data_IF_530117748331
#
_entry.id   IF_530117748331
#
_cell.length_a   1.000
_cell.length_b   1.000
_cell.length_c   1.000
_cell.angle_alpha   90.00
_cell.angle_beta   90.00
_cell.angle_gamma   90.00
#
_symmetry.space_group_name_H-M   'P 1'
#
loop_
_entity.id
_entity.type
_entity.pdbx_description
1 polymer ?
#
# COMPACT_ATOMS: atom_id res chain seq x y z
N UNK A 1 -4.10 -13.97 -28.42
CA UNK A 1 -2.72 -14.22 -29.69
C UNK A 1 -2.89 -12.40 -29.95
N UNK A 2 -1.59 -11.54 -30.34
CA UNK A 2 -1.43 -10.60 -30.82
C UNK A 2 -0.90 -10.80 -32.15
N UNK A 3 -1.27 -9.76 -33.20
CA UNK A 3 -0.73 -10.12 -34.29
C UNK A 3 -0.08 -9.11 -34.45
N UNK A 4 1.17 -9.05 -35.14
CA UNK A 4 2.71 -7.69 -35.45
C UNK A 4 1.75 -6.40 -35.94
N UNK A 5 0.86 -6.59 -36.37
CA UNK A 5 0.51 -5.37 -37.69
C UNK A 5 -0.84 -4.59 -36.46
N UNK A 6 -1.65 -5.34 -35.31
CA UNK A 6 -2.27 -4.70 -34.22
C UNK A 6 -1.10 -4.63 -33.33
N UNK A 7 0.20 -5.16 -32.27
CA UNK A 7 1.12 -4.41 -31.95
C UNK A 7 1.41 -3.13 -32.94
N UNK A 8 1.99 -2.85 -33.91
CA UNK A 8 2.49 -1.65 -34.42
C UNK A 8 1.60 -1.23 -34.69
N UNK A 9 -0.08 -1.19 -34.55
CA UNK A 9 -0.89 0.13 -34.11
C UNK A 9 -1.19 0.95 -33.27
N UNK A 10 -1.06 -0.60 -32.32
CA UNK A 10 -0.71 -0.31 -30.45
C UNK A 10 0.11 0.71 -30.49
N UNK A 11 1.42 0.18 -30.54
CA UNK A 11 2.87 1.24 -30.46
C UNK A 11 2.47 2.59 -30.65
N UNK A 12 1.87 2.64 -32.10
CA UNK A 12 1.85 4.17 -32.38
C UNK A 12 3.30 4.63 -33.02
N UNK A 13 3.42 6.24 -32.61
CA UNK A 13 4.94 6.48 -33.30
C UNK A 13 5.51 6.40 -31.62
N UNK A 14 6.47 4.68 -32.29
CA UNK A 14 7.62 4.32 -31.33
C UNK A 14 8.66 5.15 -30.78
N UNK A 15 9.39 5.48 -32.26
CA UNK A 15 10.14 6.00 -32.76
C UNK A 15 10.55 7.55 -31.84
N UNK A 16 11.03 7.78 -30.44
CA UNK A 16 11.24 8.81 -30.01
C UNK A 16 12.01 9.94 -30.63
N UNK A 17 12.06 11.33 -30.70
CA UNK A 17 13.31 11.91 -31.51
C UNK A 17 13.90 12.21 -29.88
N UNK A 18 15.12 11.26 -29.74
CA UNK A 18 15.72 11.10 -28.95
C UNK A 18 17.17 9.85 -29.19
N UNK A 19 18.41 10.03 -28.83
CA UNK A 19 19.40 9.20 -28.72
C UNK A 19 19.25 7.67 -28.23
N UNK A 20 17.91 7.17 -27.95
CA UNK A 20 18.08 5.57 -27.98
C UNK A 20 18.09 4.89 -28.75
N UNK A 21 18.96 3.62 -28.41
CA UNK A 21 18.60 2.65 -29.37
C UNK A 21 17.41 1.98 -29.63
N UNK A 22 17.22 1.76 -31.01
CA UNK A 22 15.79 1.30 -31.62
C UNK A 22 15.35 0.03 -30.95
N UNK A 23 16.13 -0.94 -30.34
CA UNK A 23 15.91 -1.85 -29.38
C UNK A 23 15.27 -1.91 -28.12
N UNK A 24 15.46 -0.48 -27.75
CA UNK A 24 15.26 0.13 -26.35
C UNK A 24 13.88 0.74 -26.64
N UNK A 25 13.94 1.60 -27.42
CA UNK A 25 12.41 2.08 -27.77
C UNK A 25 11.08 1.25 -28.11
N UNK A 26 11.92 0.19 -28.90
CA UNK A 26 10.58 -0.74 -28.91
C UNK A 26 10.47 -1.50 -27.36
N UNK A 27 11.38 -2.22 -27.21
CA UNK A 27 10.66 -2.40 -25.72
C UNK A 27 10.24 -1.78 -24.71
N UNK A 28 10.71 -0.45 -24.74
CA UNK A 28 9.82 0.54 -23.82
C UNK A 28 8.53 0.83 -24.04
N UNK A 29 8.33 0.57 -25.13
CA UNK A 29 7.04 0.73 -25.80
C UNK A 29 6.01 -0.13 -25.75
N UNK A 30 6.56 -1.73 -25.82
CA UNK A 30 5.60 -2.25 -25.37
C UNK A 30 5.57 -2.81 -23.88
N UNK A 31 6.49 -2.47 -22.93
CA UNK A 31 6.51 -2.46 -21.88
C UNK A 31 5.27 -1.39 -20.99
N UNK A 32 4.88 -0.20 -21.82
CA UNK A 32 4.01 0.59 -21.68
C UNK A 32 2.80 -0.30 -21.72
N UNK A 33 2.80 -0.39 -23.11
CA UNK A 33 1.36 -1.26 -23.55
C UNK A 33 1.08 -2.85 -22.44
N UNK A 34 1.59 -3.10 -22.10
CA UNK A 34 1.63 -4.45 -21.23
C UNK A 34 1.08 -3.79 -19.60
N UNK A 35 1.73 -2.14 -19.06
CA UNK A 35 1.59 -1.64 -17.69
C UNK A 35 0.20 -1.44 -17.94
N UNK A 36 0.11 -0.53 -19.17
CA UNK A 36 -1.32 0.46 -19.04
C UNK A 36 -2.62 -0.43 -19.83
N UNK A 37 -2.19 -2.20 -19.50
CA UNK A 37 -3.18 -3.02 -19.57
C UNK A 37 -3.80 -3.25 -21.14
N UNK A 38 -3.21 -2.32 -21.59
CA UNK A 38 -3.73 -2.48 -23.23
C UNK A 38 -3.27 -3.83 -23.81
N UNK A 39 -2.25 -4.56 -23.72
CA UNK A 39 -1.75 -5.85 -23.79
C UNK A 39 -1.78 -6.35 -22.28
N UNK A 40 -2.97 -7.41 -22.59
CA UNK A 40 -3.51 -8.53 -20.98
C UNK A 40 -2.31 -9.19 -21.27
N UNK A 41 -1.82 -9.50 -19.50
CA UNK A 41 -1.46 -11.01 -19.40
C UNK A 41 -1.62 -12.27 -20.02
N UNK A 42 -0.33 -12.92 -20.05
CA UNK A 42 -0.91 -14.19 -20.59
C UNK A 42 -0.83 -14.08 -22.38
N UNK A 43 -1.23 -12.95 -22.53
CA UNK A 43 -1.42 -12.38 -24.41
C UNK A 43 0.16 -13.05 -25.18
N UNK A 44 -0.08 -13.68 -25.84
CA UNK A 44 0.83 -14.10 -26.88
C UNK A 44 1.42 -12.90 -27.66
N UNK A 45 2.53 -12.60 -27.84
CA UNK A 45 3.12 -11.67 -28.85
C UNK A 45 3.55 -12.02 -29.92
N UNK A 46 3.95 -11.20 -31.19
CA UNK A 46 4.10 -11.74 -32.20
C UNK A 46 5.36 -12.28 -32.41
N UNK A 47 5.77 -13.34 -33.29
CA UNK A 47 7.19 -13.91 -33.46
C UNK A 47 7.75 -12.76 -33.88
N UNK A 48 9.18 -12.72 -33.52
CA UNK A 48 10.34 -11.97 -33.39
C UNK A 48 10.15 -11.58 -34.86
N UNK A 49 10.42 -11.99 -36.15
CA UNK A 49 10.50 -12.12 -37.25
C UNK A 49 9.31 -11.49 -38.23
N UNK A 50 8.33 -11.36 -37.48
CA UNK A 50 7.33 -11.20 -38.06
C UNK A 50 6.81 -9.47 -37.37
N UNK A 51 7.10 -9.72 -36.60
CA UNK A 51 7.19 -8.04 -35.80
C UNK A 51 8.48 -7.12 -36.78
N UNK A 52 9.20 -7.82 -36.24
CA UNK A 52 10.45 -6.76 -37.66
C UNK A 52 9.93 -6.74 -38.67
N UNK A 53 9.53 -7.47 -38.91
CA UNK A 53 9.03 -7.03 -40.58
C UNK A 53 7.98 -5.67 -40.33
N UNK A 54 7.15 -6.34 -39.39
CA UNK A 54 5.83 -5.10 -39.06
C UNK A 54 6.49 -3.39 -39.41
N UNK A 55 7.85 -3.62 -38.22
CA UNK A 55 8.25 -2.25 -37.62
C UNK A 55 9.01 -1.67 -38.82
N UNK A 56 9.99 -2.50 -40.23
CA UNK A 56 10.85 -2.02 -40.48
C UNK A 56 11.62 -1.78 -40.21
N UNK A 57 12.39 -2.81 -39.37
CA UNK A 57 14.12 -2.59 -38.59
C UNK A 57 14.37 -4.43 -38.41
N UNK A 58 15.22 -4.11 -38.31
CA UNK A 58 16.61 -5.49 -38.01
C UNK A 58 15.92 -6.53 -37.67
N UNK A 59 15.80 -8.16 -37.24
CA UNK A 59 15.35 -8.81 -36.42
C UNK A 59 15.60 -9.09 -35.35
N UNK A 60 17.86 -8.54 -35.07
CA UNK A 60 18.21 -8.46 -34.22
C UNK A 60 17.75 -7.23 -32.98
N UNK A 61 17.38 -6.55 -33.47
CA UNK A 61 16.76 -5.13 -32.63
C UNK A 61 15.58 -5.47 -31.93
N UNK A 62 14.71 -7.02 -33.01
CA UNK A 62 13.50 -6.91 -32.14
C UNK A 62 13.75 -8.27 -30.73
N UNK A 63 14.95 -9.15 -31.61
CA UNK A 63 15.55 -9.81 -30.30
C UNK A 63 15.56 -9.37 -29.25
N UNK A 64 16.57 -8.44 -29.37
CA UNK A 64 16.97 -7.43 -28.57
C UNK A 64 16.13 -6.48 -27.48
N UNK A 65 15.51 -5.99 -28.02
CA UNK A 65 14.05 -5.53 -27.47
C UNK A 65 13.05 -6.93 -26.38
N UNK A 66 13.05 -8.22 -27.09
CA UNK A 66 12.25 -8.97 -26.22
C UNK A 66 12.94 -9.27 -25.08
N UNK A 67 14.52 -9.33 -25.84
CA UNK A 67 15.84 -9.76 -24.03
C UNK A 67 15.21 -9.04 -23.04
N UNK A 68 15.48 -7.65 -23.44
CA UNK A 68 15.18 -6.58 -22.42
C UNK A 68 13.85 -6.86 -21.55
N UNK A 69 12.94 -6.92 -22.62
CA UNK A 69 11.53 -7.45 -21.62
C UNK A 69 11.57 -8.65 -21.08
N UNK A 70 12.34 -9.85 -21.29
CA UNK A 70 12.19 -10.97 -20.37
C UNK A 70 12.97 -10.88 -19.31
N UNK A 71 14.05 -10.24 -19.16
CA UNK A 71 15.26 -9.86 -18.53
C UNK A 71 14.53 -8.39 -17.50
N UNK A 72 13.53 -7.69 -17.76
CA UNK A 72 12.36 -6.75 -16.92
C UNK A 72 11.68 -7.75 -16.47
N UNK A 73 11.32 -8.78 -16.64
CA UNK A 73 10.41 -9.62 -16.32
C UNK A 73 8.98 -9.59 -17.23
N UNK A 74 8.79 -8.62 -18.20
CA UNK A 74 7.45 -8.13 -18.80
C UNK A 74 7.28 -9.08 -20.10
N UNK A 75 7.80 -10.33 -19.98
CA UNK A 75 8.33 -11.33 -21.02
C UNK A 75 8.22 -12.67 -20.52
N UNK A 76 7.63 -13.96 -20.59
CA UNK A 76 8.12 -14.65 -20.49
C UNK A 76 8.05 -15.47 -21.93
N UNK A 77 8.79 -16.48 -21.89
CA UNK A 77 9.40 -17.52 -23.63
C UNK A 77 8.89 -19.02 -22.79
N UNK A 78 8.49 -19.49 -23.69
CA UNK A 78 8.31 -21.04 -23.26
C UNK A 78 8.66 -21.71 -24.56
N UNK A 79 9.68 -22.75 -24.53
CA UNK A 79 9.70 -24.01 -25.42
C UNK A 79 8.53 -24.15 -26.19
N UNK A 80 8.18 -23.74 -27.92
CA UNK A 80 6.91 -24.33 -28.29
C UNK A 80 5.78 -23.52 -28.24
N UNK A 81 6.09 -22.31 -27.35
CA UNK A 81 4.52 -21.41 -26.86
C UNK A 81 5.07 -19.81 -27.40
N UNK A 82 6.06 -19.42 -27.67
CA UNK A 82 6.30 -18.30 -27.79
C UNK A 82 6.83 -17.18 -26.70
N UNK A 83 6.53 -15.97 -26.65
CA UNK A 83 6.92 -15.03 -26.32
C UNK A 83 5.54 -14.52 -25.67
N UNK A 84 5.27 -14.61 -24.63
CA UNK A 84 3.78 -14.44 -23.44
C UNK A 84 3.96 -13.32 -22.50
N UNK A 85 2.79 -11.77 -22.80
CA UNK A 85 3.06 -10.78 -21.92
C UNK A 85 3.29 -11.56 -20.53
N UNK A 86 3.68 -10.71 -19.68
CA UNK A 86 3.36 -10.79 -18.16
C UNK A 86 3.60 -9.45 -17.51
N UNK A 87 3.14 -9.29 -16.55
CA UNK A 87 3.73 -8.17 -15.33
C UNK A 87 4.69 -9.00 -14.55
N UNK A 88 5.44 -7.67 -14.07
CA UNK A 88 7.12 -8.53 -13.62
C UNK A 88 6.64 -9.22 -12.25
N UNK A 89 6.87 -10.39 -11.62
CA UNK A 89 6.33 -11.01 -10.34
C UNK A 89 7.20 -10.03 -9.16
N UNK A 90 6.62 -9.70 -8.23
CA UNK A 90 7.38 -8.31 -7.34
C UNK A 90 8.39 -9.29 -6.54
N UNK A 91 8.78 -10.31 -7.22
CA UNK A 91 9.76 -11.51 -6.37
C UNK A 91 11.42 -10.84 -7.64
N UNK A 92 11.12 -9.54 -8.56
CA UNK A 92 11.87 -9.11 -9.24
C UNK A 92 12.59 -7.83 -8.93
N UNK A 93 11.65 -7.37 -7.72
CA UNK A 93 12.12 -5.89 -6.87
C UNK A 93 12.72 -6.05 -5.71
N UNK A 94 13.63 -7.40 -5.36
CA UNK A 94 14.80 -7.26 -4.73
C UNK A 94 15.51 -5.87 -5.24
N UNK A 95 15.98 -5.19 -4.26
CA UNK A 95 17.00 -3.98 -4.66
C UNK A 95 17.85 -4.54 -5.42
N UNK A 96 18.85 -4.80 -6.35
CA UNK A 96 19.98 -5.39 -6.69
C UNK A 96 21.03 -3.97 -5.74
N UNK A 97 21.65 -4.83 -4.74
CA UNK A 97 22.23 -3.68 -3.77
C UNK A 97 23.56 -3.37 -4.67
N UNK A 98 24.04 -3.52 -6.10
CA UNK A 98 24.60 -2.98 -6.82
C UNK A 98 24.18 -1.98 -7.52
N UNK A 99 22.66 -1.31 -7.76
CA UNK A 99 22.23 -0.51 -8.46
C UNK A 99 22.83 1.08 -7.51
N UNK A 100 22.45 1.93 -8.63
CA UNK A 100 22.93 3.55 -7.96
C UNK A 100 22.13 4.09 -7.19
N UNK A 101 22.32 4.59 -6.04
CA UNK A 101 21.40 5.42 -5.12
C UNK A 101 20.24 6.19 -5.52
N UNK A 102 19.39 5.22 -6.07
CA UNK A 102 17.95 6.27 -6.64
C UNK A 102 17.17 6.62 -5.73
N UNK A 103 16.83 8.22 -5.83
CA UNK A 103 15.64 8.38 -5.16
C UNK A 103 14.66 8.22 -4.95
N UNK A 104 13.99 7.40 -3.86
CA UNK A 104 12.69 6.78 -4.06
C UNK A 104 11.39 7.38 -3.13
N UNK A 105 10.92 7.74 -4.00
CA UNK A 105 9.28 8.75 -3.73
C UNK A 105 8.46 7.51 -3.91
N UNK A 106 8.31 6.53 -4.51
CA UNK A 106 7.32 5.13 -4.35
C UNK A 106 7.27 4.74 -3.17
N UNK A 107 7.83 5.32 -2.19
CA UNK A 107 7.44 4.50 -0.71
C UNK A 107 6.80 5.19 0.01
N UNK A 108 6.01 5.48 0.93
CA UNK A 108 5.57 6.31 2.52
C UNK A 108 6.03 5.87 3.25
N UNK A 109 7.55 5.72 3.56
CA UNK A 109 8.60 5.50 4.55
C UNK A 109 8.98 6.83 4.94
N UNK A 110 9.58 6.80 5.99
CA UNK A 110 10.75 7.49 7.03
C UNK A 110 11.83 7.16 7.71
N UNK A 111 12.43 7.96 8.17
CA UNK A 111 13.59 7.36 9.31
C UNK A 111 13.18 7.30 10.34
N UNK A 112 14.11 6.68 11.48
CA UNK A 112 13.34 6.37 12.54
C UNK A 112 13.33 7.62 13.34
N UNK A 113 12.25 7.48 13.91
CA UNK A 113 12.46 8.68 15.20
C UNK A 113 13.55 8.41 16.12
N UNK A 114 14.11 9.52 16.43
CA UNK A 114 15.38 9.74 17.40
C UNK A 114 15.28 8.90 19.12
N UNK A 115 14.14 9.43 19.26
CA UNK A 115 13.24 8.73 20.83
C UNK A 115 13.56 6.82 20.32
N UNK A 116 13.49 6.59 19.12
CA UNK A 116 13.62 4.98 19.15
C UNK A 116 15.05 4.60 19.48
N UNK A 117 16.20 5.58 20.04
CA UNK A 117 17.52 4.95 20.59
C UNK A 117 17.25 4.48 21.72
N UNK A 118 16.49 5.52 22.59
CA UNK A 118 16.54 5.73 23.93
C UNK A 118 15.73 4.70 24.10
N UNK A 119 14.54 4.71 23.62
CA UNK A 119 13.13 3.54 23.98
C UNK A 119 13.34 2.16 24.08
N UNK A 120 14.83 1.89 23.12
CA UNK A 120 15.61 1.00 22.85
C UNK A 120 16.07 0.35 24.05
N UNK A 121 17.22 0.96 24.62
CA UNK A 121 17.85 0.86 25.47
C UNK A 121 17.07 0.93 26.85
N UNK A 122 15.97 1.25 27.34
CA UNK A 122 14.97 1.17 28.32
C UNK A 122 14.11 -0.37 28.23
N UNK A 123 14.13 -0.51 26.79
CA UNK A 123 13.10 -2.00 26.98
C UNK A 123 14.13 -2.99 26.97
N UNK A 124 15.56 -3.21 26.90
CA UNK A 124 16.86 -4.04 26.82
C UNK A 124 16.87 -3.74 28.52
N UNK A 125 16.97 -3.28 29.05
CA UNK A 125 16.69 -2.64 30.44
C UNK A 125 15.19 -3.53 31.35
N UNK A 126 14.36 -3.41 30.71
CA UNK A 126 13.03 -4.10 30.99
C UNK A 126 12.95 -5.89 30.75
N UNK A 127 13.91 -5.95 29.29
CA UNK A 127 13.73 -7.31 29.03
C UNK A 127 13.94 -8.47 30.28
N UNK A 128 14.78 -8.56 31.30
CA UNK A 128 14.86 -9.31 31.78
C UNK A 128 13.66 -10.09 32.83
N UNK A 129 12.83 -8.95 33.14
CA UNK A 129 11.35 -9.33 33.55
C UNK A 129 10.78 -10.34 32.88
N UNK A 130 10.99 -10.65 31.53
CA UNK A 130 10.36 -11.66 30.68
C UNK A 130 10.88 -13.05 30.48
N UNK A 131 12.46 -12.99 30.64
CA UNK A 131 13.36 -14.42 30.38
C UNK A 131 12.66 -15.34 31.17
N UNK A 132 11.89 -15.31 32.24
CA UNK A 132 11.59 -16.48 32.84
C UNK A 132 10.13 -17.34 32.12
N UNK A 133 9.35 -16.33 30.90
CA UNK A 133 8.76 -17.18 30.32
C UNK A 133 8.91 -17.29 29.01
N UNK A 134 8.10 -18.35 28.28
CA UNK A 134 8.26 -18.92 27.32
C UNK A 134 8.37 -17.86 25.95
N UNK A 135 8.30 -16.44 26.17
CA UNK A 135 8.12 -15.67 25.21
C UNK A 135 7.06 -15.29 23.82
N UNK A 136 6.80 -16.67 24.13
CA UNK A 136 5.38 -16.62 23.00
C UNK A 136 4.32 -16.32 23.59
N UNK A 137 3.73 -15.05 22.85
CA UNK A 137 2.40 -14.60 23.28
C UNK A 137 1.71 -13.71 21.72
N UNK A 138 0.37 -14.78 21.55
CA UNK A 138 -0.39 -14.64 20.40
C UNK A 138 -1.14 -13.12 20.15
N UNK A 139 -1.47 -12.99 21.50
CA UNK A 139 -2.04 -11.21 21.73
C UNK A 139 -1.26 -10.51 21.84
N UNK A 140 -0.25 -10.28 22.42
CA UNK A 140 0.78 -9.10 23.02
C UNK A 140 0.61 -8.81 24.17
N UNK A 141 1.87 -8.25 24.90
CA UNK A 141 2.36 -8.03 26.17
C UNK A 141 0.78 -7.09 26.59
N UNK A 142 0.35 -7.11 27.55
CA UNK A 142 -0.63 -6.27 28.43
C UNK A 142 -0.08 -4.78 28.61
N UNK A 143 0.92 -4.83 28.65
CA UNK A 143 1.33 -3.61 28.94
C UNK A 143 1.40 -2.30 27.51
N UNK A 144 1.43 -3.33 26.53
CA UNK A 144 1.44 -2.33 25.38
C UNK A 144 -0.15 -2.18 24.89
N UNK A 145 -0.89 -3.63 25.13
CA UNK A 145 -1.98 -3.14 24.73
C UNK A 145 -2.88 -2.33 25.71
N UNK A 146 -2.47 -1.86 26.52
CA UNK A 146 -3.07 -1.11 27.89
C UNK A 146 -2.62 0.44 26.97
N UNK A 147 -0.97 0.36 26.81
CA UNK A 147 -0.72 2.04 26.00
C UNK A 147 -1.59 2.37 24.67
N UNK A 148 -2.01 1.24 23.92
CA UNK A 148 -2.55 1.16 22.48
C UNK A 148 -3.76 1.95 23.42
N UNK A 149 -4.86 0.94 23.73
CA UNK A 149 -5.96 1.41 24.19
C UNK A 149 -5.93 2.61 25.05
N UNK A 150 -5.46 3.09 25.36
CA UNK A 150 -4.90 4.45 26.42
C UNK A 150 -4.97 5.86 25.24
N UNK A 151 -4.58 5.40 23.91
CA UNK A 151 -4.10 5.99 22.83
C UNK A 151 -5.73 6.22 22.33
N UNK A 152 -6.73 5.24 21.93
CA UNK A 152 -7.96 5.09 21.38
C UNK A 152 -8.57 6.09 22.35
N UNK A 153 -8.51 5.90 23.60
CA UNK A 153 -9.10 6.71 24.89
C UNK A 153 -9.23 8.42 24.46
N UNK A 154 -8.24 8.38 24.48
CA UNK A 154 -7.60 9.49 24.32
C UNK A 154 -7.75 10.56 22.82
N UNK A 155 -8.20 9.67 21.74
CA UNK A 155 -9.01 9.77 20.38
C UNK A 155 -10.22 9.77 20.24
N UNK A 156 -11.22 9.78 21.59
CA UNK A 156 -12.23 9.67 21.89
C UNK A 156 -12.70 8.52 21.84
N UNK A 157 -12.61 7.23 21.50
CA UNK A 157 -13.03 5.89 21.53
C UNK A 157 -12.22 5.33 22.09
N UNK A 158 -13.59 5.08 23.45
CA UNK A 158 -13.35 3.67 24.84
C UNK A 158 -13.43 2.67 24.20
N UNK A 159 -11.97 2.05 24.91
CA UNK A 159 -11.55 0.81 24.63
C UNK A 159 -10.87 0.37 25.40
N UNK A 160 -10.94 -0.72 25.89
CA UNK A 160 -10.08 -2.11 26.74
C UNK A 160 -9.02 -2.92 26.14
N UNK A 161 -8.01 -3.04 27.05
CA UNK A 161 -6.67 -3.85 26.56
C UNK A 161 -7.35 -4.65 25.99
N UNK A 162 -8.13 -5.92 26.26
CA UNK A 162 -8.59 -6.48 25.45
C UNK A 162 -9.22 -6.78 24.18
N UNK A 163 -9.46 -5.46 23.89
CA UNK A 163 -10.09 -5.12 22.82
C UNK A 163 -8.91 -5.03 21.29
N UNK A 164 -7.98 -5.33 22.13
CA UNK A 164 -6.38 -4.83 21.21
C UNK A 164 -5.43 -6.47 21.09
N UNK A 165 -4.94 -6.53 20.27
CA UNK A 165 -4.24 -7.71 19.46
C UNK A 165 -3.33 -7.02 18.66
N UNK A 166 -1.59 -6.85 19.22
CA UNK A 166 -0.52 -6.69 18.67
C UNK A 166 -0.22 -7.87 17.42
N UNK A 167 0.02 -7.22 16.58
CA UNK A 167 0.73 -7.81 15.04
C UNK A 167 1.92 -7.63 14.72
N UNK A 168 2.43 -8.47 13.85
CA UNK A 168 4.07 -7.73 12.72
C UNK A 168 3.71 -6.46 11.93
N UNK A 169 3.10 -5.57 12.12
CA UNK A 169 2.88 -4.31 11.34
C UNK A 169 1.14 -4.47 10.62
N UNK A 170 1.02 -3.56 10.57
CA UNK A 170 -0.02 -3.32 9.66
C UNK A 170 -0.59 -4.29 8.53
N UNK A 171 0.61 -4.72 7.70
CA UNK A 171 0.35 -5.82 6.79
C UNK A 171 -0.04 -7.07 7.48
N UNK A 172 0.23 -7.18 8.39
CA UNK A 172 0.17 -8.70 9.39
C UNK A 172 -1.13 -8.53 9.75
N UNK A 173 -1.21 -7.58 10.18
CA UNK A 173 -3.13 -7.23 10.81
C UNK A 173 -4.07 -7.44 9.45
N UNK A 174 -4.10 -7.36 8.43
CA UNK A 174 -4.67 -7.06 7.18
C UNK A 174 -4.73 -8.60 6.61
N UNK A 175 -3.38 -8.91 6.75
CA UNK A 175 -3.78 -10.89 6.27
C UNK A 175 -4.14 -11.42 6.80
N UNK A 176 -4.04 -11.16 8.56
CA UNK A 176 -4.64 -12.07 9.71
C UNK A 176 -6.06 -12.00 9.40
N UNK A 177 -6.51 -10.91 8.97
CA UNK A 177 -8.00 -10.38 9.19
C UNK A 177 -8.87 -10.98 8.17
N UNK A 178 -7.99 -11.05 6.97
CA UNK A 178 -8.46 -11.45 5.43
C UNK A 178 -8.88 -12.70 5.60
N UNK A 179 -7.45 -13.62 6.22
CA UNK A 179 -7.87 -15.04 6.07
C UNK A 179 -8.57 -15.64 7.07
N UNK A 180 -9.13 -15.20 8.30
CA UNK A 180 -10.03 -15.20 9.20
C UNK A 180 -11.53 -15.02 8.93
N UNK A 181 -11.41 -13.89 8.47
CA UNK A 181 -12.74 -13.62 8.08
C UNK A 181 -13.34 -13.76 7.01
N UNK A 182 -12.48 -14.48 5.15
CA UNK A 182 -13.23 -15.00 4.14
C UNK A 182 -13.08 -16.24 3.77
N UNK A 183 -13.96 -16.50 2.99
CA UNK A 183 -13.75 -17.85 2.72
C UNK A 183 -13.23 -17.41 1.09
N UNK A 184 -12.61 -18.78 0.49
CA UNK A 184 -12.34 -18.65 -0.85
C UNK A 184 -13.66 -18.42 -1.99
N UNK A 185 -13.48 -17.33 -2.69
CA UNK A 185 -14.30 -16.60 -3.48
C UNK A 185 -15.45 -15.97 -2.83
N UNK A 186 -15.34 -15.24 -1.67
CA UNK A 186 -15.76 -14.13 -1.33
C UNK A 186 -15.47 -12.88 -1.71
N UNK A 187 -16.87 -11.83 -1.69
CA UNK A 187 -16.50 -10.43 -1.97
C UNK A 187 -15.93 -10.00 -0.77
N UNK A 188 -14.52 -9.30 -1.58
CA UNK A 188 -13.88 -7.86 -0.77
C UNK A 188 -14.30 -6.84 -1.69
N UNK A 189 -14.81 -5.82 -0.97
CA UNK A 189 -15.02 -4.33 -1.05
C UNK A 189 -13.67 -3.27 -0.92
N UNK A 190 -13.29 -2.60 -1.99
CA UNK A 190 -12.28 -2.09 -1.68
C UNK A 190 -12.15 -0.49 -2.30
N UNK A 191 -11.23 0.45 -1.38
CA UNK A 191 -11.32 1.79 -2.87
C UNK A 191 -10.20 1.37 -3.70
N UNK A 192 -10.59 2.32 -4.68
CA UNK A 192 -9.86 2.04 -5.81
C UNK A 192 -9.54 3.45 -6.85
N UNK A 193 -8.11 4.03 -6.89
CA UNK A 193 -6.76 3.21 -6.10
C UNK A 193 -6.90 2.53 -5.13
N UNK A 194 -5.67 2.35 -4.19
CA UNK A 194 -6.07 1.65 -2.47
C UNK A 194 -4.36 1.34 -2.33
N UNK A 195 -4.23 0.85 -1.80
CA UNK A 195 -2.70 0.55 -0.77
C UNK A 195 -2.14 -0.68 -1.73
N UNK A 196 -1.64 -1.21 -2.63
CA UNK A 196 -1.12 -2.58 -3.47
C UNK A 196 -1.02 -3.95 -2.65
N UNK A 197 -0.52 -3.76 -1.08
CA UNK A 197 -0.27 -4.90 -0.62
C UNK A 197 -1.90 -5.48 0.33
N UNK A 198 -2.65 -4.14 0.23
CA UNK A 198 -3.50 -4.72 1.15
C UNK A 198 -4.73 -5.67 -0.16
N UNK A 199 -4.59 -4.97 -1.70
CA UNK A 199 -5.41 -6.18 -2.71
C UNK A 199 -4.97 -7.49 -2.71
N UNK A 200 -3.22 -7.48 -2.59
CA UNK A 200 -2.45 -8.94 -2.49
C UNK A 200 -2.74 -9.66 -1.06
N UNK A 201 -3.20 -9.33 -0.34
CA UNK A 201 -3.70 -10.07 1.08
C UNK A 201 -5.00 -10.32 0.76
N UNK A 202 -5.79 -9.36 0.16
CA UNK A 202 -7.22 -9.90 0.03
C UNK A 202 -7.16 -11.02 -0.78
N UNK A 203 -6.60 -10.88 -1.99
CA UNK A 203 -6.51 -11.94 -3.00
C UNK A 203 -5.75 -13.58 -2.26
N UNK A 204 -4.85 -13.28 -1.62
CA UNK A 204 -4.52 -14.09 -1.60
C UNK A 204 -5.26 -15.31 -0.12
N UNK A 205 -6.70 -14.74 0.25
CA UNK A 205 -7.46 -15.48 1.18
C UNK A 205 -8.16 -15.50 0.18
N UNK A 206 -8.29 -15.37 -1.04
CA UNK A 206 -9.23 -16.09 -2.20
C UNK A 206 -10.44 -15.14 -2.74
N UNK A 207 -10.26 -13.61 -1.89
CA UNK A 207 -11.39 -12.66 -2.23
C UNK A 207 -11.23 -12.51 -3.80
N UNK A 208 -12.68 -12.46 -4.03
CA UNK A 208 -13.30 -11.45 -5.10
C UNK A 208 -13.11 -10.13 -5.35
N UNK A 209 -12.43 -9.26 -5.76
CA UNK A 209 -12.17 -7.69 -5.24
C UNK A 209 -12.80 -6.61 -6.18
N UNK A 210 -13.91 -6.36 -5.07
CA UNK A 210 -14.73 -5.52 -5.95
C UNK A 210 -14.71 -3.78 -5.55
N UNK A 211 -14.14 -2.91 -7.02
CA UNK A 211 -13.54 -2.03 -6.28
C UNK A 211 -14.79 -1.02 -6.50
N UNK A 212 -14.33 0.40 -5.58
CA UNK A 212 -15.63 1.57 -5.46
C UNK A 212 -14.51 2.61 -5.33
N UNK A 213 -15.43 3.56 -5.83
CA UNK A 213 -14.38 4.96 -6.15
C UNK A 213 -13.92 5.54 -4.05
N UNK A 214 -12.47 6.24 -4.69
CA UNK A 214 -12.23 6.68 -2.79
C UNK A 214 -13.27 7.60 -2.69
N UNK A 215 -13.61 7.64 -1.59
CA UNK A 215 -14.28 8.55 -0.75
C UNK A 215 -15.78 9.32 -1.56
N UNK A 216 -16.27 8.51 -2.33
CA UNK A 216 -17.64 8.53 -2.97
C UNK A 216 -18.86 8.04 -2.73
N UNK A 217 -19.71 9.09 -2.31
CA UNK A 217 -20.87 8.25 -1.86
C UNK A 217 -21.88 7.14 -2.58
N UNK A 218 -21.98 6.99 -4.07
CA UNK A 218 -22.12 5.92 -5.07
C UNK A 218 -21.40 4.85 -4.59
N UNK A 219 -19.86 4.95 -4.11
CA UNK A 219 -18.95 3.85 -4.52
C UNK A 219 -19.18 2.71 -3.33
N UNK A 220 -20.18 3.31 -2.31
CA UNK A 220 -20.27 2.72 -1.29
C UNK A 220 -21.46 1.99 -0.78
N UNK A 221 -22.66 2.50 -1.66
CA UNK A 221 -23.77 1.75 -2.13
C UNK A 221 -23.38 0.53 -3.07
N UNK A 222 -22.50 0.29 -3.30
CA UNK A 222 -22.01 -1.31 -3.86
C UNK A 222 -21.99 -2.15 -2.79
N UNK A 223 -21.91 -1.76 -1.69
CA UNK A 223 -22.05 -2.86 -0.18
C UNK A 223 -23.50 -3.79 -0.54
N UNK A 224 -24.99 -2.57 -0.74
CA UNK A 224 -26.02 -3.40 -0.64
C UNK A 224 -26.37 -4.26 -1.83
N UNK A 225 -25.65 -4.17 -2.89
CA UNK A 225 -25.64 -4.92 -4.41
C UNK A 225 -24.35 -6.27 -4.64
N UNK A 226 -23.61 -5.92 -3.70
CA UNK A 226 -23.05 -6.94 -3.81
C UNK A 226 -22.65 -7.96 -2.77
N UNK A 227 -23.26 -7.43 -1.46
CA UNK A 227 -23.19 -7.90 -0.19
C UNK A 227 -21.88 -8.86 0.55
N UNK A 228 -20.88 -7.89 -0.14
CA UNK A 228 -19.29 -8.52 0.66
C UNK A 228 -19.40 -8.86 1.36
N UNK A 229 -18.52 -9.79 2.05
CA UNK A 229 -18.06 -10.50 3.29
C UNK A 229 -16.67 -9.66 3.81
N UNK A 230 -16.38 -8.74 3.14
CA UNK A 230 -15.52 -7.95 4.31
C UNK A 230 -15.10 -6.57 2.96
N UNK A 231 -15.05 -5.38 3.68
CA UNK A 231 -15.17 -3.93 3.20
C UNK A 231 -13.49 -3.56 3.44
N UNK A 232 -12.42 -3.22 3.02
CA UNK A 232 -11.12 -2.73 3.25
C UNK A 232 -11.09 -0.95 2.82
N UNK A 233 -11.29 -0.04 3.18
CA UNK A 233 -10.96 1.26 3.44
C UNK A 233 -9.94 1.92 3.87
N UNK A 234 -9.26 3.19 3.79
CA UNK A 234 -8.21 4.11 4.44
C UNK A 234 -9.16 5.21 4.68
N UNK A 235 -9.94 5.32 5.69
CA UNK A 235 -10.94 6.44 6.12
C UNK A 235 -10.17 8.09 6.23
N UNK A 236 -8.65 8.05 6.93
CA UNK A 236 -7.91 9.10 7.10
C UNK A 236 -6.80 9.20 6.01
N UNK A 237 -6.47 10.31 5.15
CA UNK A 237 -5.34 10.42 4.45
C UNK A 237 -4.86 9.39 3.42
N UNK A 238 -6.28 9.20 2.94
CA UNK A 238 -5.92 7.87 1.93
C UNK A 238 -4.62 7.54 1.31
N UNK A 239 -4.50 6.46 1.30
CA UNK A 239 -3.12 6.11 0.46
C UNK A 239 -3.69 5.63 -1.07
N UNK A 240 -3.48 6.04 -2.02
CA UNK A 240 -2.64 7.27 -2.93
C UNK A 240 -2.95 8.72 -2.68
N UNK A 241 -4.61 8.98 -2.87
CA UNK A 241 -5.18 10.17 -2.97
C UNK A 241 -5.07 10.70 -1.92
N UNK A 242 -4.62 10.66 -0.89
CA UNK A 242 -4.69 12.04 0.56
C UNK A 242 -5.86 12.51 0.61
N UNK A 243 -6.93 11.94 0.14
CA UNK A 243 -8.14 12.32 0.37
C UNK A 243 -9.06 11.46 2.29
N UNK A 244 -9.74 12.40 2.59
CA UNK A 244 -10.52 11.55 3.86
C UNK A 244 -11.53 11.51 3.71
N UNK A 245 -12.45 10.61 4.61
CA UNK A 245 -14.09 10.46 4.41
C UNK A 245 -14.49 11.07 5.56
N UNK A 246 -15.59 11.98 4.80
CA UNK A 246 -16.12 12.75 5.51
C UNK A 246 -17.26 11.97 6.70
N UNK A 247 -17.64 12.71 7.87
CA UNK A 247 -17.68 11.51 8.90
C UNK A 247 -19.86 10.78 8.72
N UNK A 248 -20.38 11.90 8.01
CA UNK A 248 -21.67 11.48 7.43
C UNK A 248 -21.32 10.03 6.77
N UNK A 249 -20.26 10.06 5.89
CA UNK A 249 -20.36 8.72 4.78
C UNK A 249 -19.52 7.40 5.84
N UNK A 250 -18.37 8.27 6.80
CA UNK A 250 -18.16 7.24 7.54
C UNK A 250 -19.40 6.12 8.57
N UNK A 251 -20.64 7.06 8.87
CA UNK A 251 -21.73 6.37 9.52
C UNK A 251 -22.49 5.83 8.50
N UNK A 252 -22.94 6.10 7.14
CA UNK A 252 -23.83 5.81 6.44
C UNK A 252 -22.48 4.19 5.79
N UNK A 253 -21.27 4.38 5.46
CA UNK A 253 -20.62 3.05 5.01
C UNK A 253 -21.02 2.11 6.24
N UNK A 254 -20.79 2.27 7.93
CA UNK A 254 -20.74 1.32 8.34
C UNK A 254 -22.24 0.86 8.96
N UNK A 255 -23.51 1.48 8.85
CA UNK A 255 -24.60 1.17 8.79
C UNK A 255 -25.05 0.29 7.76
N UNK A 256 -24.54 0.44 6.12
CA UNK A 256 -24.70 -0.46 5.25
C UNK A 256 -24.25 -1.58 5.49
N UNK A 257 -22.92 -1.58 6.13
CA UNK A 257 -22.05 -3.17 6.21
C UNK A 257 -22.22 -3.68 7.65
N UNK A 258 -23.32 -2.62 8.19
CA UNK A 258 -23.84 -3.84 9.72
C UNK A 258 -25.06 -4.56 9.11
N UNK A 259 -26.10 -3.59 8.38
CA UNK A 259 -27.27 -4.56 7.56
C UNK A 259 -26.45 -5.81 6.69
N UNK A 260 -25.70 -5.59 6.24
CA UNK A 260 -25.72 -6.65 5.32
C UNK A 260 -24.37 -7.76 6.32
N UNK A 261 -24.03 -7.71 7.16
CA UNK A 261 -23.07 -8.62 7.89
C UNK A 261 -21.88 -8.60 7.44
N UNK A 262 -21.30 -7.13 6.66
CA UNK A 262 -19.77 -7.03 6.10
C UNK A 262 -18.85 -6.83 7.32
N UNK A 263 -18.03 -6.71 7.63
CA UNK A 263 -16.77 -7.04 8.24
C UNK A 263 -16.32 -5.83 7.46
N UNK A 264 -15.04 -4.38 8.54
CA UNK A 264 -15.37 -3.38 7.97
C UNK A 264 -13.78 -3.19 8.60
N UNK A 265 -12.45 -3.43 7.77
CA UNK A 265 -11.18 -3.29 7.69
C UNK A 265 -11.27 -1.67 7.87
N UNK A 266 -10.76 -0.82 8.66
CA UNK A 266 -10.26 0.52 8.58
C UNK A 266 -8.98 0.42 9.02
N UNK A 267 -7.96 0.99 8.12
CA UNK A 267 -6.30 1.19 8.19
C UNK A 267 -6.05 2.86 8.71
N UNK A 268 -5.95 2.65 9.49
CA UNK A 268 -5.51 3.85 10.41
C UNK A 268 -4.16 4.24 10.23
N UNK A 269 -3.86 3.88 9.69
CA UNK A 269 -1.70 3.77 10.04
C UNK A 269 -1.24 5.14 9.63
N UNK A 270 -2.24 5.79 9.12
CA UNK A 270 -1.73 7.86 8.31
C UNK A 270 -2.80 8.57 9.15
N UNK A 271 -3.54 7.82 9.85
CA UNK A 271 -5.14 8.75 10.64
C UNK A 271 -4.28 9.81 12.05
N UNK A 272 -3.29 9.97 11.95
CA UNK A 272 -2.60 10.45 13.05
C UNK A 272 -1.71 11.73 13.12
N UNK A 273 -1.75 11.51 11.30
CA UNK A 273 -0.65 12.34 10.14
C UNK A 273 -1.29 13.47 9.81
N UNK A 274 -2.26 14.22 10.56
CA UNK A 274 -2.82 15.28 10.45
C UNK A 274 -1.77 16.88 9.97
N UNK A 275 -1.63 17.02 9.20
CA UNK A 275 -0.52 18.32 8.66
C UNK A 275 -1.34 19.77 9.23
N UNK A 276 -2.92 19.87 8.66
CA UNK A 276 -2.76 21.31 8.88
C UNK A 276 -3.27 21.07 10.46
N UNK A 277 -3.69 20.26 11.34
CA UNK A 277 -4.13 20.25 12.58
C UNK A 277 -5.63 20.83 12.98
N UNK A 278 -6.35 20.45 11.72
CA UNK A 278 -7.77 20.46 11.85
C UNK A 278 -8.48 19.83 12.74
N UNK A 279 -7.74 19.38 13.85
CA UNK A 279 -8.23 19.23 14.94
C UNK A 279 -8.00 17.26 15.52
N UNK A 280 -8.75 16.68 16.53
CA UNK A 280 -8.94 15.71 16.67
C UNK A 280 -9.83 14.99 15.93
N UNK A 281 -9.61 13.97 14.69
CA UNK A 281 -10.56 12.97 14.32
C UNK A 281 -10.89 11.80 15.11
N UNK A 282 -11.60 11.52 15.35
CA UNK A 282 -11.85 10.35 15.99
C UNK A 282 -11.58 8.89 14.89
N UNK A 283 -11.20 8.25 15.75
CA UNK A 283 -11.08 7.13 15.35
C UNK A 283 -12.34 6.37 14.14
N UNK A 284 -12.36 5.73 12.94
CA UNK A 284 -13.79 5.08 12.31
C UNK A 284 -14.35 4.54 13.14
N UNK A 285 -13.98 3.60 14.11
CA UNK A 285 -14.68 2.76 14.95
C UNK A 285 -15.86 3.42 16.14
N UNK A 286 -15.82 4.58 15.95
CA UNK A 286 -16.88 5.34 16.80
C UNK A 286 -18.07 5.64 16.21
N UNK A 287 -17.69 5.79 14.96
CA UNK A 287 -18.99 5.68 13.86
C UNK A 287 -19.55 4.55 13.76
N UNK A 288 -19.41 3.61 14.09
CA UNK A 288 -19.89 1.93 14.39
C UNK A 288 -19.00 1.15 14.52
N UNK A 289 -19.67 -0.24 13.86
CA UNK A 289 -18.43 -1.32 14.17
C UNK A 289 -17.24 -1.55 13.16
N UNK A 290 -16.41 -1.00 13.47
CA UNK A 290 -15.19 -1.58 12.54
C UNK A 290 -13.97 -2.47 13.01
N UNK A 291 -13.29 -2.98 12.44
CA UNK A 291 -11.81 -3.54 13.01
C UNK A 291 -10.96 -2.43 12.28
N UNK A 292 -9.99 -1.62 13.64
CA UNK A 292 -9.13 -0.89 12.96
C UNK A 292 -7.83 -1.46 12.97
N UNK A 293 -6.97 -1.26 12.17
CA UNK A 293 -5.87 -1.80 11.94
C UNK A 293 -4.92 -0.57 12.18
N UNK A 294 -3.83 -0.24 13.42
CA UNK A 294 -3.24 0.76 13.73
C UNK A 294 -1.40 0.33 13.32
N UNK A 295 -0.60 0.68 13.21
CA UNK A 295 0.72 0.80 12.96
C UNK A 295 1.52 2.27 13.66
N UNK A 296 2.93 2.07 14.37
CA UNK A 296 3.93 3.06 14.40
C UNK A 296 4.84 2.84 13.10
N UNK A 297 4.67 2.36 12.55
CA UNK A 297 5.58 2.44 11.01
C UNK A 297 4.99 3.43 10.24
N UNK A 298 4.44 4.38 10.11
CA UNK A 298 4.45 5.67 9.99
C UNK A 298 4.65 6.75 10.48
N UNK A 299 4.06 6.61 11.57
CA UNK A 299 4.63 7.86 12.74
C UNK A 299 6.25 7.91 13.45
N UNK A 300 6.82 6.56 13.67
CA UNK A 300 7.87 6.34 14.70
C UNK A 300 8.61 5.75 13.74
N UNK A 301 8.71 4.46 12.88
CA UNK A 301 9.48 3.94 12.13
C UNK A 301 8.81 2.31 11.95
N UNK A 302 9.24 2.30 10.67
CA UNK A 302 8.71 0.72 9.87
C UNK A 302 9.60 -0.27 10.27
N UNK A 303 10.68 0.07 10.73
CA UNK A 303 11.79 -0.99 10.55
C UNK A 303 11.52 -1.61 12.40
N UNK A 304 10.43 -0.98 13.51
CA UNK A 304 9.53 -1.35 14.48
C UNK A 304 8.95 -2.83 14.22
N UNK A 305 8.81 -3.11 12.92
CA UNK A 305 7.41 -4.17 12.78
C UNK A 305 6.60 -4.57 13.86
N UNK A 306 5.64 -3.44 14.63
CA UNK A 306 4.78 -3.38 14.98
C UNK A 306 3.56 -2.65 14.75
N UNK A 307 2.50 -3.40 14.90
CA UNK A 307 0.85 -2.96 14.51
C UNK A 307 -0.18 -3.83 15.29
N UNK A 308 -1.16 -3.40 15.32
CA UNK A 308 -2.44 -4.04 15.91
C UNK A 308 -3.62 -3.91 15.14
N UNK A 309 -4.32 -4.32 15.59
CA UNK A 309 -5.80 -4.72 15.57
C UNK A 309 -6.43 -4.33 16.65
N UNK A 310 -7.60 -3.29 16.81
CA UNK A 310 -8.47 -3.42 17.71
C UNK A 310 -10.14 -3.73 16.78
N UNK A 311 -10.82 -4.65 17.70
CA UNK A 311 -11.85 -4.92 17.42
C UNK A 311 -13.15 -5.28 18.91
N UNK A 312 -13.72 -5.81 18.57
CA UNK A 312 -14.72 -6.43 19.28
C UNK A 312 -14.08 -7.23 20.00
N UNK A 313 -14.86 -8.12 21.17
CA UNK A 313 -13.87 -9.35 21.73
C UNK A 313 -14.04 -10.58 21.14
N UNK A 314 -15.60 -10.57 20.72
CA UNK A 314 -15.39 -11.90 19.47
C UNK A 314 -14.60 -12.38 18.68
N UNK A 315 -14.30 -10.65 18.09
CA UNK A 315 -13.61 -10.71 16.81
C UNK A 315 -11.75 -11.25 17.05
N UNK A 316 -11.56 -10.26 18.23
CA UNK A 316 -9.91 -11.19 18.72
C UNK A 316 -10.05 -11.97 19.19
N UNK A 317 -10.82 -12.86 20.03
CA UNK A 317 -10.76 -14.09 20.47
C UNK A 317 -10.30 -15.06 19.00
N UNK A 318 -11.28 -14.74 17.84
CA UNK A 318 -11.14 -15.17 16.52
C UNK A 318 -9.90 -15.33 15.96
N UNK A 319 -9.37 -14.49 16.01
CA UNK A 319 -8.37 -13.63 15.46
C UNK A 319 -6.89 -14.15 16.04
N UNK A 320 -7.33 -14.54 17.45
CA UNK A 320 -6.16 -15.16 17.96
C UNK A 320 -5.89 -16.28 18.04
N UNK A 321 -7.24 -17.30 17.68
CA UNK A 321 -7.49 -18.98 17.18
C UNK A 321 -6.21 -19.06 16.25
N UNK A 322 -6.85 -18.26 15.13
CA UNK A 322 -5.92 -18.31 13.56
C UNK A 322 -4.86 -18.12 13.51
N UNK A 323 -4.55 -17.36 14.25
CA UNK A 323 -3.25 -16.55 14.29
C UNK A 323 -1.99 -17.78 13.76
N UNK A 324 -2.09 -18.92 14.68
CA UNK A 324 -1.36 -20.05 15.04
C UNK A 324 -1.17 -20.43 13.79
N UNK A 325 -1.47 -20.36 13.03
CA UNK A 325 -1.58 -21.08 11.55
C UNK A 325 -0.47 -20.18 10.79
N UNK A 326 -0.13 -19.14 11.20
CA UNK A 326 0.82 -17.74 10.51
C UNK A 326 2.13 -17.39 11.25
N UNK A 327 2.26 -17.45 12.46
CA UNK A 327 3.04 -17.01 13.84
C UNK A 327 2.68 -17.43 15.17
N UNK A 328 3.34 -17.04 16.21
CA UNK A 328 3.51 -17.63 17.42
C UNK A 328 3.46 -16.32 18.42
N UNK A 329 3.21 -14.86 17.83
CA UNK A 329 3.62 -14.00 17.88
C UNK A 329 4.35 -12.54 17.53
N UNK A 330 4.20 -11.24 18.74
CA UNK A 330 5.36 -10.24 18.06
C UNK A 330 6.54 -10.37 18.88
N UNK A 331 7.48 -9.67 18.54
CA UNK A 331 8.86 -10.27 19.23
C UNK A 331 8.79 -9.39 20.40
N UNK A 332 9.19 -9.63 21.34
CA UNK A 332 9.01 -9.44 22.93
C UNK A 332 9.40 -7.80 23.16
N UNK A 333 10.93 -7.77 22.48
CA UNK A 333 11.68 -6.53 22.61
C UNK A 333 10.72 -5.24 21.96
N UNK A 334 10.93 -5.68 20.36
CA UNK A 334 9.79 -4.83 19.78
C UNK A 334 8.80 -3.69 20.63
N UNK A 335 7.87 -4.97 21.23
CA UNK A 335 6.86 -4.26 22.02
C UNK A 335 6.92 -4.19 22.69
N UNK A 336 7.87 -3.60 23.67
CA UNK A 336 8.78 -3.13 24.69
C UNK A 336 9.49 -1.59 23.73
N UNK A 337 9.98 -1.71 22.79
CA UNK A 337 10.50 -0.35 22.44
C UNK A 337 9.14 0.47 22.41
N UNK A 338 7.88 0.10 21.41
CA UNK A 338 6.94 0.38 20.94
C UNK A 338 6.12 1.01 22.33
N UNK A 339 6.32 -0.27 23.68
CA UNK A 339 5.58 0.85 24.96
C UNK A 339 6.01 2.20 25.27
N UNK A 340 7.57 2.03 25.25
CA UNK A 340 8.25 3.15 25.67
C UNK A 340 8.41 4.28 25.01
N UNK A 341 8.25 4.28 23.16
CA UNK A 341 8.04 5.35 22.77
C UNK A 341 6.71 5.62 22.65
N UNK A 342 5.43 4.81 22.98
CA UNK A 342 4.32 5.52 22.95
C UNK A 342 3.83 6.16 24.04
N UNK A 343 4.82 6.12 25.55
CA UNK A 343 5.28 7.51 26.29
C UNK A 343 5.30 8.71 25.71
N UNK A 344 6.03 8.98 24.69
CA UNK A 344 6.55 10.70 24.23
C UNK A 344 5.96 10.64 22.76
N UNK A 345 4.97 9.55 22.42
CA UNK A 345 4.19 9.58 21.30
C UNK A 345 3.47 10.97 20.80
N UNK A 346 2.99 11.94 21.58
CA UNK A 346 2.96 13.34 21.41
C UNK A 346 3.74 14.31 20.42
N UNK A 347 5.12 14.37 21.45
CA UNK A 347 6.44 15.25 20.63
C UNK A 347 6.86 14.20 19.48
N UNK A 348 6.59 12.82 19.29
CA UNK A 348 7.10 12.44 18.26
C UNK A 348 6.17 13.01 16.86
N UNK A 349 5.26 12.47 17.23
CA UNK A 349 3.90 13.44 16.00
C UNK A 349 3.94 14.54 15.80
N UNK A 350 4.36 15.66 16.48
CA UNK A 350 4.14 17.23 16.62
C UNK A 350 5.33 17.18 15.33
N UNK A 351 7.04 16.49 15.86
CA UNK A 351 8.24 16.71 14.91
C UNK A 351 7.54 16.17 14.04
N UNK A 352 7.08 15.20 13.78
CA UNK A 352 6.86 14.17 12.32
C UNK A 352 6.04 15.21 11.30
N UNK A 353 4.61 15.93 11.98
CA UNK A 353 4.15 16.36 11.51
C UNK A 353 4.70 17.87 10.74
N UNK A 354 5.39 18.40 11.70
CA UNK A 354 5.80 19.61 11.21
C UNK A 354 6.90 19.18 9.94
N UNK A 355 7.88 18.32 10.08
CA UNK A 355 8.81 17.61 9.14
C UNK A 355 7.73 17.43 7.35
N UNK A 356 6.82 16.75 7.64
CA UNK A 356 5.90 16.53 6.59
C UNK A 356 5.22 17.77 6.16
N UNK A 357 4.91 18.92 6.72
CA UNK A 357 4.12 19.50 6.47
C UNK A 357 4.95 20.78 5.82
N UNK A 358 6.69 20.68 6.19
CA UNK A 358 7.56 21.63 5.72
C UNK A 358 8.27 20.46 3.85
N UNK A 359 7.90 19.72 4.40
CA UNK A 359 7.84 18.55 2.91
C UNK A 359 7.00 18.89 1.77
N UNK A 360 6.16 18.68 2.40
CA UNK A 360 4.56 19.15 1.37
C UNK A 360 4.50 20.21 0.65
N UNK A 361 4.90 21.28 1.53
CA UNK A 361 4.96 22.61 1.58
C UNK A 361 6.04 23.33 0.17
N UNK A 362 7.06 22.26 0.57
CA UNK A 362 8.35 22.38 -0.93
C UNK A 362 7.75 22.15 -1.94
N UNK A 363 7.54 21.07 -1.44
CA UNK A 363 6.85 19.91 -2.89
C UNK A 363 5.92 20.71 -3.96
N UNK A 364 5.02 20.92 -3.39
CA UNK A 364 4.13 21.78 -3.80
C UNK A 364 4.35 23.06 -4.48
N UNK A 365 5.41 24.03 -3.89
CA UNK A 365 6.08 25.18 -4.32
C UNK A 365 6.34 25.00 -5.99
N UNK A 366 7.40 24.11 -5.38
CA UNK A 366 8.38 23.44 -6.94
C UNK A 366 7.71 23.26 -7.90
N UNK A 367 6.17 21.95 -7.72
CA UNK A 367 5.30 21.88 -8.84
C UNK A 367 5.02 22.96 -9.31
N UNK A 368 4.48 23.66 -8.50
CA UNK A 368 3.73 24.94 -9.35
C UNK A 368 4.42 26.35 -10.23
N UNK A 369 5.68 25.91 -9.32
CA UNK A 369 6.46 26.70 -10.13
C UNK A 369 7.31 25.98 -11.54
N UNK A 370 7.51 24.85 -11.41
CA UNK A 370 8.86 24.38 -12.13
C UNK A 370 7.63 23.19 -13.20
N UNK A 371 6.04 23.04 -13.23
CA UNK A 371 5.28 21.99 -14.06
C UNK A 371 3.93 22.55 -13.43
N UNK A 372 3.69 24.02 -13.96
CA UNK A 372 2.54 24.56 -13.62
C UNK A 372 1.10 23.93 -14.09
N UNK A 373 1.56 23.56 -15.24
CA UNK A 373 -0.08 22.48 -15.60
C UNK A 373 -0.14 21.16 -15.17
N UNK A 374 0.16 20.71 -14.28
CA UNK A 374 -0.19 19.38 -13.04
C UNK A 374 -0.60 20.26 -12.01
N UNK A 375 -1.74 19.74 -11.91
CA UNK A 375 -2.42 19.69 -10.96
C UNK A 375 -2.39 18.62 -9.74
N UNK A 376 -2.20 19.51 -8.15
CA UNK A 376 -1.49 19.49 -6.83
C UNK A 376 -2.48 19.66 -5.97
N UNK A 377 -3.85 18.93 -5.76
CA UNK A 377 -4.55 19.02 -4.61
C UNK A 377 -3.68 19.06 -3.53
N UNK A 378 -4.38 20.11 -2.86
CA UNK A 378 -4.11 19.99 -1.50
C UNK A 378 -4.50 19.03 -0.43
N UNK A 379 -3.62 18.34 0.28
CA UNK A 379 -3.61 17.06 1.60
C UNK A 379 -3.24 17.52 2.65
N UNK A 380 -4.58 17.31 3.41
CA UNK A 380 -4.49 18.12 4.60
C UNK A 380 -3.64 17.19 5.55
N UNK A 381 -2.96 15.86 5.02
CA UNK A 381 -2.57 15.07 5.69
C UNK A 381 -2.09 13.87 5.41
N UNK A 382 -1.33 12.63 5.84
CA UNK A 382 -0.69 11.60 5.59
C UNK A 382 0.44 12.02 4.77
N UNK A 383 1.13 10.98 3.80
CA UNK A 383 2.53 11.12 3.41
C UNK A 383 2.22 10.80 2.30
N UNK A 384 1.38 11.16 0.86
CA UNK A 384 1.27 10.81 -0.18
C UNK A 384 1.01 12.57 -0.49
N UNK A 385 0.99 12.46 -2.39
CA UNK A 385 0.85 13.55 -3.15
C UNK A 385 0.19 12.63 -4.35
N UNK A 386 -0.85 13.03 -4.53
CA UNK A 386 -2.04 12.56 -5.89
C UNK A 386 -1.93 13.77 -6.82
N UNK A 387 -0.74 13.82 -7.82
CA UNK A 387 -0.67 14.37 -8.78
C UNK A 387 -1.65 14.24 -9.90
N UNK A 388 -2.24 15.44 -10.49
CA UNK A 388 -2.92 15.60 -12.03
C UNK A 388 -2.31 15.76 -12.68
N UNK A 389 -1.90 14.74 -13.88
CA UNK A 389 -0.93 15.37 -14.93
C UNK A 389 -1.73 15.71 -16.16
N UNK A 390 -2.80 16.03 -16.20
CA UNK A 390 -3.78 16.74 -17.42
C UNK A 390 -3.64 15.19 -18.55
N UNK A 391 -3.30 14.64 -18.83
CA UNK A 391 -2.86 13.77 -19.69
C UNK A 391 -2.85 12.05 -18.95
N UNK A 392 -3.14 11.17 -19.92
CA UNK A 392 -2.54 9.78 -18.84
C UNK A 392 -1.09 9.42 -19.72
N UNK A 393 -0.42 9.90 -18.94
CA UNK A 393 0.56 9.71 -19.19
C UNK A 393 1.75 9.06 -18.31
N UNK A 394 0.82 8.78 -17.10
CA UNK A 394 1.73 8.11 -15.88
C UNK A 394 2.67 7.04 -15.97
N UNK A 395 2.82 6.06 -16.84
CA UNK A 395 3.16 4.75 -16.68
C UNK A 395 4.60 5.31 -17.71
N UNK A 396 4.10 6.47 -18.65
CA UNK A 396 5.36 6.83 -18.96
C UNK A 396 6.30 7.70 -18.64
N UNK A 397 5.68 8.58 -17.46
CA UNK A 397 6.65 9.54 -16.62
C UNK A 397 7.05 8.79 -15.40
N UNK A 398 6.62 7.45 -14.82
CA UNK A 398 7.86 6.41 -14.09
C UNK A 398 8.55 5.81 -14.92
N UNK A 399 8.76 5.50 -16.24
CA UNK A 399 9.62 4.69 -16.49
C UNK A 399 10.75 6.11 -16.82
N UNK A 400 10.57 7.00 -17.47
CA UNK A 400 11.04 8.59 -17.43
C UNK A 400 12.00 8.61 -16.44
N UNK A 401 11.60 8.75 -15.34
CA UNK A 401 11.99 8.79 -14.04
C UNK A 401 12.80 8.26 -13.03
N UNK A 402 12.36 6.72 -14.03
CA UNK A 402 13.35 5.61 -13.14
C UNK A 402 14.71 5.79 -14.23
N UNK A 403 14.73 6.27 -15.68
CA UNK A 403 15.82 6.38 -15.84
C UNK A 403 16.86 7.63 -15.72
N UNK A 404 16.48 8.22 -14.91
CA UNK A 404 16.82 9.60 -14.88
C UNK A 404 17.32 9.56 -13.10
N UNK A 405 16.85 8.07 -12.40
CA UNK A 405 17.35 7.73 -11.08
C UNK A 405 16.45 7.94 -9.89
N UNK A 406 15.54 8.39 -10.17
CA UNK A 406 14.41 8.40 -9.43
C UNK A 406 12.79 7.64 -9.47
N UNK A 407 12.59 7.41 -8.21
CA UNK A 407 11.74 6.18 -8.71
C UNK A 407 10.14 6.74 -8.20
N UNK A 408 8.83 6.97 -8.40
CA UNK A 408 7.49 7.49 -8.60
C UNK A 408 6.78 6.32 -8.53
N UNK A 409 5.45 6.37 -7.85
CA UNK A 409 4.85 5.42 -8.17
C UNK A 409 3.00 6.11 -9.01
#
# INVERSE_FOLDING_TARGET
SLSARALVVMMGEWRASGSNAAYSAVADRIRLLIMDGRILTSTRLPAERELALALGVSRTTVTAAYSALREGGYVESTRGSGSVAQLPHRASLIPDLAAPQMLDFSKSTMSAAPEVIEASRRAAEQLPAYLGESGFDPVGLPVLREAIARRYEERGLPTSPDQIMVTLGAQHAIALISRTLMARGDRALMENPSYPHALDALRAAGARLVPVGVSTETGWEAIQRTSPSLAYLMPDFHNPTGQSMPDELREKVLSLAARQGTAVIADETMAELDLDGSGTRLPFAAHGNAISVGSVGKTVWGGLRTGWIRADHATIRQLVRARSAGDLGTPLLEQLVVTNVLEDFPSILDARRASLRAGREHLSALLAEQLPSWQVPHTPGGMTAWVGLGQPVSSQLVLAARNEGLMIA
#
